data_IF_971911083021
#
_entry.id   IF_971911083021
#
_cell.length_a   1.000
_cell.length_b   1.000
_cell.length_c   1.000
_cell.angle_alpha   90.00
_cell.angle_beta   90.00
_cell.angle_gamma   90.00
#
_symmetry.space_group_name_H-M   'P 1'
#
loop_
_entity.id
_entity.type
_entity.pdbx_description
1 polymer ?
#
# COMPACT_ATOMS: atom_id res chain seq x y z
N UNK A 1 135.62 -64.63 39.18
CA UNK A 1 134.96 -63.66 39.86
C UNK A 1 133.17 -63.25 39.61
N UNK A 2 132.60 -63.25 40.32
CA UNK A 2 130.88 -63.62 40.44
C UNK A 2 130.56 -62.17 40.11
N UNK A 3 129.24 -62.36 39.57
CA UNK A 3 127.65 -61.47 39.77
C UNK A 3 127.85 -59.89 39.95
N UNK A 4 126.73 -59.26 39.30
CA UNK A 4 126.16 -58.17 39.68
C UNK A 4 125.28 -57.18 38.18
N UNK A 5 123.96 -57.26 38.36
CA UNK A 5 123.07 -56.44 38.12
C UNK A 5 122.69 -55.35 37.91
N UNK A 6 121.76 -55.35 36.94
CA UNK A 6 120.95 -53.54 36.65
C UNK A 6 121.29 -52.42 36.52
N UNK A 7 119.71 -51.84 35.28
CA UNK A 7 119.78 -50.70 35.42
C UNK A 7 118.12 -50.11 34.47
N UNK A 8 117.18 -49.47 34.81
CA UNK A 8 115.93 -49.56 33.79
C UNK A 8 116.10 -48.42 32.63
N UNK A 9 115.53 -48.18 31.58
CA UNK A 9 115.28 -47.01 30.52
C UNK A 9 115.35 -45.96 30.60
N UNK A 10 116.15 -44.91 29.92
CA UNK A 10 116.11 -43.95 29.85
C UNK A 10 114.73 -43.40 29.04
N UNK A 11 114.03 -42.05 28.81
CA UNK A 11 112.73 -41.82 28.56
C UNK A 11 112.93 -41.62 26.94
N UNK A 12 111.67 -42.11 26.21
CA UNK A 12 111.85 -40.89 24.79
C UNK A 12 111.85 -39.73 24.71
N UNK A 13 112.70 -39.28 23.58
CA UNK A 13 112.62 -38.31 22.82
C UNK A 13 111.41 -37.97 21.70
N UNK A 14 110.86 -36.58 21.88
CA UNK A 14 109.89 -36.41 21.34
C UNK A 14 109.88 -35.32 19.90
N UNK A 15 108.73 -35.88 19.14
CA UNK A 15 108.40 -35.36 17.87
C UNK A 15 109.01 -34.23 17.10
N UNK A 16 109.29 -34.29 16.48
CA UNK A 16 109.43 -32.63 15.82
C UNK A 16 108.27 -32.13 15.52
N UNK A 17 108.29 -30.64 15.27
CA UNK A 17 107.15 -29.99 14.90
C UNK A 17 106.71 -29.81 13.53
N UNK A 18 104.72 -29.88 13.54
CA UNK A 18 104.18 -30.04 12.70
C UNK A 18 104.65 -27.70 12.05
N UNK A 19 104.73 -28.30 10.94
CA UNK A 19 104.61 -26.52 10.14
C UNK A 19 103.56 -25.30 10.34
N UNK A 20 103.94 -24.26 10.64
CA UNK A 20 102.65 -23.54 10.95
C UNK A 20 101.26 -23.43 9.72
N UNK A 21 99.84 -23.37 10.14
CA UNK A 21 98.38 -23.56 9.76
C UNK A 21 98.74 -21.85 8.55
N UNK A 22 98.13 -22.13 7.57
CA UNK A 22 98.21 -21.10 6.78
C UNK A 22 97.13 -19.79 6.96
N UNK A 23 97.44 -18.93 6.98
CA UNK A 23 96.19 -17.76 7.41
C UNK A 23 94.96 -17.92 6.23
N UNK A 24 94.25 -17.52 7.47
CA UNK A 24 92.75 -17.59 6.97
C UNK A 24 92.08 -16.20 5.70
N UNK A 25 91.64 -16.49 5.00
CA UNK A 25 91.26 -15.53 3.75
C UNK A 25 90.00 -14.71 4.37
N UNK A 26 90.22 -13.32 3.70
CA UNK A 26 89.89 -11.90 4.22
C UNK A 26 88.34 -12.05 4.15
N UNK A 27 87.01 -11.67 4.89
CA UNK A 27 85.79 -12.81 4.64
C UNK A 27 85.13 -10.93 3.45
N UNK A 28 84.26 -12.25 2.16
CA UNK A 28 84.11 -11.48 1.43
C UNK A 28 82.79 -10.42 1.97
N UNK A 29 82.65 -9.12 1.09
CA UNK A 29 81.54 -7.74 1.05
C UNK A 29 80.19 -8.26 1.46
N UNK A 30 79.69 -7.45 2.09
CA UNK A 30 78.12 -7.85 2.56
C UNK A 30 77.41 -7.69 1.10
N UNK A 31 76.25 -8.42 1.07
CA UNK A 31 75.65 -8.47 -0.40
C UNK A 31 74.87 -7.24 -0.35
N UNK A 32 74.30 -6.85 -1.82
CA UNK A 32 73.56 -5.49 -1.97
C UNK A 32 72.36 -5.63 -1.41
N UNK A 33 71.86 -4.55 -0.82
CA UNK A 33 70.26 -4.04 -0.23
C UNK A 33 68.81 -4.57 -1.29
N UNK A 34 68.21 -5.42 -0.46
CA UNK A 34 67.14 -6.20 -0.89
C UNK A 34 66.21 -4.72 -1.83
N UNK A 35 65.25 -5.13 -2.56
CA UNK A 35 64.17 -4.34 -3.64
C UNK A 35 63.22 -3.97 -2.51
N UNK A 36 62.98 -2.47 -2.71
CA UNK A 36 61.76 -1.95 -2.21
C UNK A 36 60.55 -3.04 -1.89
N UNK A 37 59.65 -2.40 -0.77
CA UNK A 37 58.19 -3.87 -0.41
C UNK A 37 57.50 -3.88 -1.64
N UNK A 38 56.67 -4.42 -1.84
CA UNK A 38 55.54 -3.50 -2.74
C UNK A 38 54.38 -3.41 -2.52
N UNK A 39 53.43 -2.35 -3.38
CA UNK A 39 52.58 -1.58 -2.55
C UNK A 39 51.62 -2.17 -2.26
N UNK A 40 51.12 -1.56 -0.81
CA UNK A 40 49.56 -2.00 -0.16
C UNK A 40 48.83 -2.79 -1.19
N UNK A 41 47.85 -3.26 -0.58
CA UNK A 41 46.66 -3.75 -1.08
C UNK A 41 45.57 -2.86 -1.69
N UNK A 42 44.87 -2.30 -2.62
CA UNK A 42 43.62 -1.41 -2.29
C UNK A 42 43.00 -1.36 -1.24
N UNK A 43 42.19 -0.32 -0.46
CA UNK A 43 41.31 -0.69 0.51
C UNK A 43 39.75 -1.53 0.37
N UNK A 44 39.48 -2.17 1.44
CA UNK A 44 38.06 -2.82 0.78
C UNK A 44 37.31 -1.97 0.35
N UNK A 45 35.94 -2.09 0.02
CA UNK A 45 34.83 -1.58 -0.49
C UNK A 45 34.01 -1.64 0.35
N UNK A 46 33.42 -0.58 0.40
CA UNK A 46 32.49 0.10 1.29
C UNK A 46 31.24 -0.99 2.01
N UNK A 47 30.55 -1.05 3.19
CA UNK A 47 29.79 -1.68 3.33
C UNK A 47 28.19 -1.26 2.29
N UNK A 48 27.22 -2.31 2.19
CA UNK A 48 26.21 -2.77 1.06
C UNK A 48 25.71 -1.52 2.18
N UNK A 49 24.76 -0.59 1.16
CA UNK A 49 23.53 0.53 2.07
C UNK A 49 22.57 -0.43 2.92
N UNK A 50 22.54 0.60 4.11
CA UNK A 50 20.48 -0.10 4.54
C UNK A 50 19.65 -0.63 3.76
N UNK A 51 19.20 -1.34 4.33
CA UNK A 51 18.01 -1.93 3.27
C UNK A 51 16.89 -1.11 3.76
N UNK A 52 16.41 -0.60 2.71
CA UNK A 52 15.11 0.50 2.70
C UNK A 52 13.97 -0.23 3.85
N UNK A 53 13.61 0.78 4.21
CA UNK A 53 12.02 -0.05 5.12
C UNK A 53 11.39 -0.85 4.45
N UNK A 54 11.04 -1.99 5.19
CA UNK A 54 9.95 -2.34 4.28
C UNK A 54 8.54 -1.91 4.50
N UNK A 55 7.94 -1.29 2.94
CA UNK A 55 6.62 -0.86 3.25
C UNK A 55 5.63 -1.45 4.07
N UNK A 56 5.56 -0.97 4.90
CA UNK A 56 4.34 -1.23 6.39
C UNK A 56 2.83 -2.06 5.39
N UNK A 57 2.84 -2.98 5.24
CA UNK A 57 1.91 -3.82 4.71
C UNK A 57 0.45 -3.15 5.00
N UNK A 58 -0.29 -3.12 4.08
CA UNK A 58 -1.34 -2.07 3.67
C UNK A 58 -1.78 -2.38 4.89
N UNK A 59 -2.67 -1.16 5.52
CA UNK A 59 -3.64 -0.72 6.39
C UNK A 59 -4.75 -1.44 5.42
N UNK A 60 -5.31 -2.44 5.82
CA UNK A 60 -6.12 -3.22 5.46
C UNK A 60 -7.45 -2.14 4.43
N UNK A 61 -6.87 -2.45 3.32
CA UNK A 61 -8.15 -1.62 2.87
C UNK A 61 -9.90 -1.62 3.04
N UNK A 62 -10.38 -0.47 3.71
CA UNK A 62 -11.46 -0.97 4.50
C UNK A 62 -12.36 -0.80 3.50
N UNK A 63 -13.02 -2.23 3.15
CA UNK A 63 -14.11 -2.35 2.25
C UNK A 63 -14.83 -0.84 2.12
N UNK A 64 -15.56 -0.66 0.50
CA UNK A 64 -16.41 0.22 0.81
C UNK A 64 -17.74 -0.29 -0.29
N UNK A 65 -18.84 0.21 -0.21
CA UNK A 65 -19.82 0.11 -1.24
C UNK A 65 -20.03 1.23 -1.39
N UNK A 66 -20.91 1.50 -2.29
CA UNK A 66 -21.73 2.86 -3.29
C UNK A 66 -23.03 1.62 -3.84
N UNK A 67 -24.25 2.64 -3.63
CA UNK A 67 -25.61 2.31 -3.92
C UNK A 67 -25.61 3.08 -5.37
N UNK A 68 -25.94 2.94 -6.25
CA UNK A 68 -26.46 4.08 -7.27
C UNK A 68 -27.90 3.40 -7.89
N UNK A 69 -28.68 4.24 -7.88
CA UNK A 69 -30.43 4.38 -7.94
C UNK A 69 -30.78 4.73 -9.19
N UNK A 70 -31.32 5.04 -9.47
CA UNK A 70 -31.96 5.89 -10.74
C UNK A 70 -32.19 7.49 -11.05
N UNK A 71 -32.70 7.55 -9.59
CA UNK A 71 -33.36 8.91 -9.62
C UNK A 71 -32.52 9.64 -8.32
N UNK A 72 -31.88 9.43 -7.20
CA UNK A 72 -31.22 10.03 -6.51
C UNK A 72 -30.23 8.60 -5.56
N UNK A 73 -29.15 9.00 -5.44
CA UNK A 73 -27.93 7.87 -4.60
C UNK A 73 -28.74 7.41 -3.26
N UNK A 74 -28.45 5.93 -3.50
CA UNK A 74 -29.46 5.74 -1.88
C UNK A 74 -30.82 5.73 -1.73
N UNK A 75 -31.55 5.99 -2.99
CA UNK A 75 -32.99 5.73 -2.88
C UNK A 75 -34.04 4.91 -3.54
N UNK A 76 -34.25 3.92 -3.35
CA UNK A 76 -34.93 3.08 -3.84
C UNK A 76 -36.94 2.73 -3.53
N UNK A 77 -37.50 2.54 -4.37
CA UNK A 77 -38.16 1.75 -3.92
C UNK A 77 -38.36 0.18 -3.95
N UNK A 78 -39.36 -0.63 -3.73
CA UNK A 78 -39.22 -2.42 -3.44
C UNK A 78 -39.04 -2.98 -5.07
N UNK A 79 -39.56 -2.15 -5.64
CA UNK A 79 -39.84 -2.63 -7.22
C UNK A 79 -38.94 -1.96 -7.81
N UNK A 80 -37.64 -1.00 -7.73
CA UNK A 80 -37.16 -0.38 -8.83
C UNK A 80 -35.52 -1.12 -8.27
N UNK A 81 -35.46 -1.20 -9.25
CA UNK A 81 -33.59 -1.79 -10.04
C UNK A 81 -32.53 -0.45 -9.50
N UNK A 82 -31.62 -1.14 -8.98
CA UNK A 82 -29.97 -0.59 -8.17
C UNK A 82 -29.12 -1.51 -8.37
N UNK A 83 -28.09 -0.45 -8.40
CA UNK A 83 -26.75 -1.22 -8.90
C UNK A 83 -25.58 -0.82 -7.96
N UNK A 84 -24.95 -1.70 -7.16
CA UNK A 84 -24.09 -2.31 -6.09
C UNK A 84 -22.72 -1.91 -6.46
N UNK A 85 -22.00 -1.54 -6.38
CA UNK A 85 -20.22 -1.61 -6.34
C UNK A 85 -19.66 -1.21 -4.81
N UNK A 86 -18.69 -2.40 -5.50
CA UNK A 86 -17.78 -2.51 -3.90
C UNK A 86 -16.13 -2.14 -4.54
N UNK A 87 -15.80 -2.27 -3.38
CA UNK A 87 -13.85 -1.74 -3.71
C UNK A 87 -13.12 -2.28 -2.13
N UNK A 88 -12.05 -2.61 -2.30
CA UNK A 88 -11.32 -2.83 -0.82
C UNK A 88 -11.58 -4.47 -0.28
N UNK A 89 -12.25 -5.08 -1.41
CA UNK A 89 -12.67 -6.76 -0.18
C UNK A 89 -10.95 -7.20 -0.80
N UNK A 90 -10.69 -8.65 -0.59
CA UNK A 90 -10.43 -9.34 -0.86
C UNK A 90 -10.30 -10.00 -2.65
N UNK A 91 -9.14 -10.47 -2.88
CA UNK A 91 -9.27 -10.87 -4.48
C UNK A 91 -9.78 -12.01 -4.26
N UNK A 92 -10.83 -12.27 -5.13
CA UNK A 92 -11.31 -13.49 -5.86
C UNK A 92 -12.38 -14.06 -4.42
N UNK A 93 -12.66 -13.34 -3.76
CA UNK A 93 -13.44 -13.37 -2.00
C UNK A 93 -15.24 -13.25 -2.94
N UNK A 94 -15.93 -14.63 -2.51
CA UNK A 94 -17.07 -14.50 -2.60
C UNK A 94 -17.94 -13.50 -1.92
N UNK A 95 -18.25 -12.62 -2.00
CA UNK A 95 -19.45 -11.63 -1.51
C UNK A 95 -21.08 -11.63 -1.64
N UNK A 96 -21.31 -11.73 -0.37
CA UNK A 96 -22.60 -11.46 -0.14
C UNK A 96 -22.79 -10.29 0.11
N UNK A 97 -24.32 -10.05 -0.87
CA UNK A 97 -25.49 -8.42 -0.56
C UNK A 97 -26.67 -8.84 -0.17
N UNK A 98 -26.57 -8.16 1.06
CA UNK A 98 -28.12 -8.54 2.07
C UNK A 98 -28.52 -6.53 2.20
N UNK A 99 -30.16 -6.94 2.82
CA UNK A 99 -30.66 -6.02 3.36
C UNK A 99 -30.62 -6.10 4.77
N UNK A 100 -29.77 -5.44 5.95
CA UNK A 100 -30.76 -5.37 7.15
C UNK A 100 -32.03 -4.53 7.60
N UNK A 101 -32.60 -5.25 7.89
CA UNK A 101 -34.60 -5.09 8.02
C UNK A 101 -34.48 -4.31 9.43
N UNK A 102 -33.84 -5.97 10.25
CA UNK A 102 -33.42 -5.33 11.72
C UNK A 102 -32.60 -6.32 12.37
N UNK A 103 -32.27 -6.18 13.97
CA UNK A 103 -31.32 -6.85 14.53
C UNK A 103 -31.38 -8.58 14.38
N UNK A 104 -32.19 -9.08 13.79
CA UNK A 104 -32.84 -10.48 13.87
C UNK A 104 -32.72 -10.84 12.50
N UNK A 105 -32.85 -9.54 11.55
CA UNK A 105 -32.85 -10.24 9.87
C UNK A 105 -32.64 -9.62 9.21
N UNK A 106 -31.94 -10.34 8.01
CA UNK A 106 -30.99 -9.57 7.03
C UNK A 106 -31.69 -10.59 5.72
N UNK A 107 -32.27 -9.59 4.71
CA UNK A 107 -33.00 -10.28 3.62
C UNK A 107 -31.35 -9.89 2.65
N UNK A 108 -30.79 -11.59 1.86
CA UNK A 108 -30.28 -11.67 0.92
C UNK A 108 -30.53 -11.02 -0.30
N UNK A 109 -30.02 -9.82 -0.58
CA UNK A 109 -30.39 -9.76 -2.25
C UNK A 109 -29.43 -10.15 -3.38
N UNK A 110 -28.55 -10.51 -3.24
CA UNK A 110 -27.65 -11.30 -4.25
C UNK A 110 -25.98 -11.77 -3.28
N UNK A 111 -25.36 -12.43 -4.32
CA UNK A 111 -24.07 -12.89 -4.16
C UNK A 111 -23.09 -12.52 -5.46
N UNK A 112 -21.80 -12.36 -5.20
CA UNK A 112 -21.10 -11.64 -6.48
C UNK A 112 -19.45 -12.49 -5.92
N UNK A 113 -18.50 -12.54 -6.91
CA UNK A 113 -17.06 -13.07 -6.84
C UNK A 113 -16.46 -11.57 -7.38
N UNK A 114 -15.28 -11.08 -6.16
CA UNK A 114 -14.56 -9.86 -6.40
C UNK A 114 -13.62 -10.61 -7.51
N UNK A 115 -13.29 -9.42 -8.17
CA UNK A 115 -12.33 -9.39 -8.97
C UNK A 115 -10.60 -9.30 -8.53
N UNK A 116 -9.35 -9.70 -9.06
CA UNK A 116 -8.08 -9.75 -8.86
C UNK A 116 -7.59 -8.27 -7.86
N UNK A 117 -8.37 -7.39 -8.24
CA UNK A 117 -8.59 -6.12 -7.40
C UNK A 117 -9.04 -5.72 -6.26
N UNK A 118 -9.85 -7.08 -5.76
CA UNK A 118 -10.56 -6.33 -4.94
C UNK A 118 -12.30 -5.92 -4.93
N UNK A 119 -12.62 -5.57 -6.06
CA UNK A 119 -13.60 -4.53 -6.72
C UNK A 119 -14.97 -5.77 -7.40
N UNK A 120 -15.97 -5.79 -6.55
CA UNK A 120 -16.70 -5.78 -7.84
C UNK A 120 -18.53 -5.00 -8.10
N UNK A 121 -19.39 -5.01 -9.38
CA UNK A 121 -20.68 -4.62 -9.52
C UNK A 121 -21.83 -6.18 -9.70
N UNK A 122 -22.46 -5.81 -8.92
CA UNK A 122 -24.38 -6.39 -9.12
C UNK A 122 -25.17 -5.38 -9.18
N UNK A 123 -26.34 -5.61 -10.03
CA UNK A 123 -27.39 -5.33 -10.55
C UNK A 123 -28.37 -5.88 -9.20
N UNK A 124 -29.55 -5.41 -8.79
CA UNK A 124 -30.24 -5.58 -7.69
C UNK A 124 -31.53 -5.41 -8.59
N UNK A 125 -32.72 -6.22 -9.02
CA UNK A 125 -33.02 -6.18 -9.53
C UNK A 125 -34.44 -5.97 -9.41
N UNK A 126 -34.72 -6.04 -7.67
CA UNK A 126 -35.64 -4.99 -6.80
C UNK A 126 -35.73 -5.85 -5.42
N UNK A 127 -36.16 -5.52 -4.51
CA UNK A 127 -36.08 -6.21 -3.50
C UNK A 127 -37.43 -7.21 -3.02
N UNK A 128 -37.16 -8.12 -3.34
CA UNK A 128 -37.79 -9.22 -3.70
C UNK A 128 -38.09 -9.99 -1.88
N UNK A 129 -38.93 -10.54 -1.42
CA UNK A 129 -38.89 -11.79 -0.73
C UNK A 129 -40.40 -11.85 0.12
N UNK A 130 -40.86 -12.65 0.78
CA UNK A 130 -42.14 -13.33 1.27
C UNK A 130 -42.54 -12.49 2.14
N UNK A 131 -43.78 -12.14 1.80
CA UNK A 131 -44.54 -10.75 2.32
C UNK A 131 -44.19 -10.31 4.07
N UNK A 132 -44.34 -11.74 4.64
CA UNK A 132 -43.38 -11.96 6.08
C UNK A 132 -42.90 -10.65 5.95
N UNK A 133 -41.32 -11.34 5.43
CA UNK A 133 -40.16 -10.25 5.54
C UNK A 133 -40.62 -8.74 4.83
N UNK A 134 -41.49 -8.82 3.98
CA UNK A 134 -41.65 -7.15 3.59
C UNK A 134 -42.14 -6.55 4.10
N UNK A 135 -43.44 -7.09 5.08
CA UNK A 135 -43.97 -6.66 5.84
C UNK A 135 -43.12 -5.87 7.31
N UNK A 136 -41.95 -6.49 7.36
CA UNK A 136 -40.95 -5.61 8.41
C UNK A 136 -40.02 -4.46 7.56
N UNK A 137 -39.96 -4.75 6.16
CA UNK A 137 -39.32 -3.18 5.88
C UNK A 137 -40.65 -2.15 5.92
N UNK A 138 -40.65 -1.27 6.45
CA UNK A 138 -41.00 0.07 6.68
C UNK A 138 -40.56 1.22 5.47
N UNK A 139 -41.53 1.58 4.74
CA UNK A 139 -41.49 2.30 3.58
C UNK A 139 -41.12 3.83 4.39
N UNK A 140 -40.35 4.51 3.45
CA UNK A 140 -39.79 5.80 4.14
C UNK A 140 -38.64 5.89 5.10
N UNK A 141 -38.14 4.73 5.03
CA UNK A 141 -37.18 4.75 6.61
C UNK A 141 -35.65 3.99 6.06
N UNK A 142 -34.93 4.11 6.52
CA UNK A 142 -33.11 4.35 6.10
C UNK A 142 -32.95 2.91 6.93
N UNK A 143 -32.29 1.92 5.75
CA UNK A 143 -31.74 0.76 6.22
C UNK A 143 -30.11 0.64 5.35
N UNK A 144 -29.29 -0.54 5.97
CA UNK A 144 -27.92 -0.77 5.76
C UNK A 144 -28.56 -2.45 5.02
N UNK A 145 -27.63 -1.89 3.51
CA UNK A 145 -27.22 -2.29 2.71
C UNK A 145 -25.87 -3.08 2.96
N UNK A 146 -25.72 -4.53 3.32
CA UNK A 146 -24.13 -5.12 3.61
C UNK A 146 -23.77 -6.21 3.00
N UNK A 147 -22.08 -5.21 2.87
CA UNK A 147 -21.61 -6.67 1.64
C UNK A 147 -20.79 -7.04 2.44
N UNK A 148 -20.51 -8.53 2.75
CA UNK A 148 -20.07 -9.31 3.74
C UNK A 148 -19.06 -10.54 2.54
N UNK A 149 -18.09 -10.76 2.50
CA UNK A 149 -17.34 -11.41 1.73
C UNK A 149 -16.62 -12.40 2.64
N UNK A 150 -16.29 -13.45 1.85
CA UNK A 150 -15.73 -15.08 2.62
C UNK A 150 -14.40 -14.94 3.16
N UNK A 151 -14.12 -14.08 3.25
CA UNK A 151 -12.47 -13.82 3.52
C UNK A 151 -12.24 -12.35 4.59
N UNK A 152 -13.71 -12.39 4.84
CA UNK A 152 -14.21 -11.40 6.65
C UNK A 152 -14.01 -9.68 5.96
N UNK A 153 -13.84 -9.60 4.69
CA UNK A 153 -13.98 -8.28 4.35
C UNK A 153 -15.67 -7.82 4.84
N UNK A 154 -15.87 -6.20 5.22
CA UNK A 154 -17.12 -6.16 5.42
C UNK A 154 -17.36 -4.44 5.17
N UNK A 155 -18.47 -4.19 4.45
CA UNK A 155 -18.99 -2.94 3.92
C UNK A 155 -20.28 -2.41 3.91
N UNK A 156 -20.55 -1.30 4.61
CA UNK A 156 -21.90 -0.76 4.47
C UNK A 156 -22.35 0.37 4.10
N UNK A 157 -23.85 0.60 3.32
CA UNK A 157 -24.02 1.69 2.70
C UNK A 157 -25.51 2.17 3.35
N UNK A 158 -25.89 3.02 3.01
CA UNK A 158 -27.18 3.42 3.34
C UNK A 158 -28.27 2.82 2.32
N UNK A 159 -29.54 2.77 2.71
CA UNK A 159 -30.28 2.57 1.15
C UNK A 159 -31.94 3.19 2.06
N UNK A 160 -32.33 4.12 1.42
CA UNK A 160 -33.79 4.41 1.86
C UNK A 160 -34.24 3.74 0.80
N UNK A 161 -35.93 3.24 1.26
CA UNK A 161 -36.93 2.68 0.61
C UNK A 161 -38.13 3.88 1.03
N UNK A 162 -38.62 4.03 -0.33
CA UNK A 162 -39.43 5.00 -0.44
C UNK A 162 -40.72 4.08 -0.64
N UNK A 163 -42.31 4.44 -0.10
CA UNK A 163 -43.06 3.74 -0.80
C UNK A 163 -43.52 4.63 -2.33
N UNK A 164 -43.00 5.96 -2.66
CA UNK A 164 -43.17 6.37 -4.37
C UNK A 164 -41.93 7.55 -4.22
N UNK A 165 -41.17 7.55 -5.64
CA UNK A 165 -40.22 8.56 -5.23
C UNK A 165 -40.50 9.83 -6.69
N UNK A 166 -40.95 10.91 -5.74
CA UNK A 166 -41.47 12.36 -6.13
C UNK A 166 -40.22 12.78 -6.78
N UNK A 167 -40.21 13.30 -7.99
CA UNK A 167 -39.19 14.33 -8.72
C UNK A 167 -38.61 15.45 -7.83
N UNK A 168 -37.47 15.86 -7.25
CA UNK A 168 -37.57 16.74 -6.97
C UNK A 168 -38.00 17.94 -7.36
N UNK A 169 -38.96 18.78 -6.71
CA UNK A 169 -38.81 20.15 -7.67
C UNK A 169 -38.29 21.14 -6.06
N UNK A 170 -36.87 21.78 -6.51
CA UNK A 170 -36.22 22.55 -5.88
C UNK A 170 -37.48 23.72 -5.64
N UNK A 171 -38.40 23.88 -5.01
CA UNK A 171 -38.72 25.42 -4.30
C UNK A 171 -37.94 26.23 -3.46
N UNK A 172 -37.20 26.85 -3.75
CA UNK A 172 -36.37 27.74 -3.15
C UNK A 172 -36.82 28.53 -1.84
N UNK A 173 -37.22 27.84 -1.06
CA UNK A 173 -37.82 28.51 0.38
C UNK A 173 -36.41 29.37 0.89
N UNK A 174 -36.49 30.40 1.46
CA UNK A 174 -35.30 31.22 2.12
C UNK A 174 -36.08 31.20 3.71
N UNK A 175 -34.70 29.87 3.90
CA UNK A 175 -34.72 30.24 5.47
C UNK A 175 -33.44 30.90 6.14
N UNK A 176 -33.92 31.68 7.05
CA UNK A 176 -33.03 31.95 7.86
C UNK A 176 -32.30 30.98 9.02
N UNK A 177 -31.08 30.44 8.65
CA UNK A 177 -30.48 29.60 9.18
C UNK A 177 -29.29 30.23 10.14
N UNK A 178 -29.80 30.16 11.41
CA UNK A 178 -28.85 30.35 12.12
C UNK A 178 -27.19 29.94 11.90
N UNK A 179 -26.24 30.77 11.94
CA UNK A 179 -24.78 30.34 11.46
C UNK A 179 -24.66 29.24 12.71
N UNK A 180 -24.37 28.15 12.01
CA UNK A 180 -24.00 27.31 11.97
C UNK A 180 -22.05 27.28 12.49
N UNK A 181 -21.16 27.52 12.96
CA UNK A 181 -19.84 27.78 13.18
C UNK A 181 -18.62 26.70 12.80
N UNK A 182 -19.38 26.40 11.02
CA UNK A 182 -18.35 25.03 10.24
C UNK A 182 -17.38 25.33 10.48
N UNK A 183 -15.73 26.47 10.73
CA UNK A 183 -14.51 26.61 10.63
C UNK A 183 -13.55 25.81 11.77
N UNK A 184 -15.29 25.51 13.16
CA UNK A 184 -14.66 24.01 14.48
C UNK A 184 -15.01 23.00 13.68
N UNK A 185 -15.22 22.62 12.88
CA UNK A 185 -15.20 20.94 12.26
C UNK A 185 -14.24 21.20 11.47
N UNK A 186 -13.72 22.13 10.84
CA UNK A 186 -12.47 21.79 9.75
C UNK A 186 -11.61 20.71 9.75
N UNK A 187 -10.96 20.82 11.03
CA UNK A 187 -9.87 19.88 11.31
C UNK A 187 -10.21 18.32 11.41
N UNK A 188 -11.67 18.27 11.57
CA UNK A 188 -12.32 17.02 12.05
C UNK A 188 -12.90 16.23 11.41
N UNK A 189 -12.78 16.73 9.71
CA UNK A 189 -13.45 16.50 8.75
C UNK A 189 -12.61 14.73 7.77
N UNK A 190 -12.93 14.53 7.33
CA UNK A 190 -12.77 13.31 6.62
C UNK A 190 -12.62 13.70 5.25
N UNK A 191 -11.69 13.42 4.26
CA UNK A 191 -11.17 13.06 2.91
C UNK A 191 -12.26 12.53 2.63
N UNK A 192 -12.54 13.35 1.53
CA UNK A 192 -13.76 12.81 0.71
C UNK A 192 -13.37 12.49 -0.73
N UNK A 193 -13.57 11.74 -1.59
CA UNK A 193 -13.16 12.19 -3.53
C UNK A 193 -14.39 11.19 -4.00
N UNK A 194 -14.87 12.17 -4.97
CA UNK A 194 -16.00 11.80 -6.15
C UNK A 194 -15.71 11.76 -7.62
N UNK A 195 -15.77 10.69 -8.20
CA UNK A 195 -16.30 10.84 -9.75
C UNK A 195 -17.37 10.86 -10.40
N UNK A 196 -17.45 10.94 -11.46
CA UNK A 196 -18.33 9.91 -12.42
C UNK A 196 -17.55 9.20 -13.09
N UNK A 197 -18.51 8.75 -14.42
CA UNK A 197 -18.25 7.29 -15.11
C UNK A 197 -16.83 8.13 -15.62
N UNK A 198 -15.97 7.61 -15.74
CA UNK A 198 -14.81 7.63 -16.14
C UNK A 198 -14.59 7.08 -17.95
N UNK A 199 -14.69 7.97 -19.25
CA UNK A 199 -14.32 7.59 -20.47
C UNK A 199 -12.79 7.50 -20.56
N UNK A 200 -12.37 6.65 -21.02
CA UNK A 200 -11.17 6.33 -21.37
C UNK A 200 -10.60 7.14 -22.17
N UNK A 201 -9.10 7.55 -22.24
CA UNK A 201 -8.57 8.40 -23.34
C UNK A 201 -8.88 10.09 -22.78
N UNK A 202 -10.36 10.15 -22.06
CA UNK A 202 -10.57 11.53 -21.89
C UNK A 202 -10.00 12.11 -20.53
N UNK A 203 -10.29 12.88 -20.63
CA UNK A 203 -10.27 14.04 -19.19
C UNK A 203 -11.64 14.04 -18.50
N UNK A 204 -11.06 13.36 -17.14
CA UNK A 204 -12.12 12.92 -16.32
C UNK A 204 -12.14 14.03 -14.94
N UNK A 205 -12.96 14.23 -14.14
CA UNK A 205 -12.89 14.94 -13.68
C UNK A 205 -13.82 14.17 -12.04
N UNK A 206 -12.41 14.60 -10.93
CA UNK A 206 -12.34 14.15 -9.26
C UNK A 206 -13.04 15.54 -8.74
N UNK A 207 -13.72 15.02 -7.79
CA UNK A 207 -13.77 16.14 -6.84
C UNK A 207 -13.63 15.96 -5.09
N UNK A 208 -13.17 16.66 -4.84
CA UNK A 208 -12.31 16.02 -3.03
C UNK A 208 -12.94 17.25 -2.38
N UNK A 209 -13.50 16.76 -0.95
CA UNK A 209 -13.58 17.48 0.10
C UNK A 209 -12.83 16.65 1.46
N UNK A 210 -12.58 17.98 2.17
CA UNK A 210 -12.10 17.38 3.79
C UNK A 210 -10.78 17.22 3.74
N UNK A 211 -9.72 17.27 2.80
CA UNK A 211 -8.40 18.01 2.64
C UNK A 211 -7.92 18.76 3.78
N UNK A 212 -6.86 18.73 4.42
CA UNK A 212 -6.31 19.93 4.68
C UNK A 212 -6.14 21.19 4.09
N UNK A 213 -6.30 22.23 4.58
CA UNK A 213 -6.14 23.59 4.25
C UNK A 213 -4.75 23.52 3.13
N UNK A 214 -4.46 23.45 1.55
CA UNK A 214 -3.47 23.90 0.87
C UNK A 214 -2.21 22.65 1.22
N UNK A 215 -3.45 21.73 1.65
CA UNK A 215 -2.53 19.97 1.09
C UNK A 215 -1.97 19.51 -0.38
N UNK A 216 -0.96 19.13 -0.39
CA UNK A 216 -0.91 18.52 -2.09
C UNK A 216 -1.03 16.95 -2.03
N UNK A 217 -2.53 17.15 -2.94
CA UNK A 217 -3.22 15.61 -3.11
C UNK A 217 -3.05 14.87 -4.56
N UNK A 218 -2.55 14.23 -4.31
CA UNK A 218 -1.86 13.36 -5.86
C UNK A 218 -3.25 12.27 -6.19
N UNK A 219 -3.63 11.96 -7.01
CA UNK A 219 -4.90 11.13 -7.44
C UNK A 219 -3.97 9.57 -8.24
N UNK A 220 -4.30 8.56 -7.81
CA UNK A 220 -3.78 7.26 -8.47
C UNK A 220 -4.67 5.99 -8.64
N UNK A 221 -4.20 4.95 -9.16
CA UNK A 221 -5.33 4.15 -8.59
C UNK A 221 -4.85 2.77 -7.80
N UNK A 222 -5.24 2.10 -6.97
CA UNK A 222 -4.78 1.07 -6.36
C UNK A 222 -4.07 -0.06 -7.60
N UNK A 223 -3.37 -0.68 -6.75
CA UNK A 223 -2.39 -1.65 -8.24
C UNK A 223 -2.31 -1.02 -9.55
N UNK A 224 -2.39 0.23 -9.94
CA UNK A 224 -2.52 1.02 -11.16
C UNK A 224 -1.39 2.08 -11.25
N UNK A 225 -1.99 3.12 -12.50
CA UNK A 225 -0.45 4.38 -12.52
C UNK A 225 -0.52 4.49 -10.63
N UNK A 226 0.36 5.10 -10.13
CA UNK A 226 0.90 5.19 -9.05
C UNK A 226 0.50 6.85 -8.95
N UNK A 227 0.64 7.54 -9.54
CA UNK A 227 -0.02 9.23 -9.86
C UNK A 227 -0.32 9.73 -10.94
N UNK A 228 -1.31 9.96 -11.38
CA UNK A 228 -2.23 10.44 -12.59
C UNK A 228 -2.03 11.59 -12.66
N UNK A 229 -2.53 12.53 -11.57
CA UNK A 229 -2.65 14.55 -11.32
C UNK A 229 -2.09 14.65 -10.01
N UNK A 230 -1.67 15.84 -9.64
CA UNK A 230 -1.02 16.27 -8.17
C UNK A 230 -1.92 17.40 -8.38
N UNK A 231 -2.81 18.22 -7.56
CA UNK A 231 -3.13 19.45 -6.80
C UNK A 231 -3.01 20.00 -5.73
N UNK A 232 -2.80 21.28 -5.47
CA UNK A 232 -3.15 21.39 -3.69
C UNK A 232 -4.76 21.88 -3.74
N UNK A 233 -5.53 21.39 -2.43
CA UNK A 233 -6.91 21.62 -1.97
C UNK A 233 -6.78 23.02 -1.69
N UNK A 234 -7.97 24.01 -1.52
CA UNK A 234 -7.94 25.18 -1.30
C UNK A 234 -8.32 25.47 0.53
N UNK A 235 -8.54 26.49 0.57
CA UNK A 235 -8.13 26.55 1.67
C UNK A 235 -9.53 26.38 2.95
N UNK A 236 -10.50 25.76 2.22
CA UNK A 236 -11.86 24.76 2.72
C UNK A 236 -11.48 23.61 2.42
N UNK A 237 -9.93 22.85 1.68
CA UNK A 237 -10.12 22.01 1.72
C UNK A 237 -10.73 21.10 0.84
N UNK A 238 -10.66 21.86 -0.17
CA UNK A 238 -11.79 21.50 -1.03
C UNK A 238 -10.33 21.00 -2.61
N UNK A 239 -11.05 20.19 -3.75
CA UNK A 239 -10.06 20.10 -4.43
C UNK A 239 -10.53 19.22 -5.49
N UNK A 240 -10.40 19.52 -7.10
CA UNK A 240 -10.72 19.31 -8.16
C UNK A 240 -9.64 18.63 -9.21
N UNK A 241 -9.62 17.76 -9.15
CA UNK A 241 -8.33 16.91 -9.85
C UNK A 241 -8.96 16.02 -11.42
N UNK A 242 -8.50 16.50 -12.30
CA UNK A 242 -8.89 16.10 -13.81
C UNK A 242 -7.63 15.59 -14.32
N UNK A 243 -7.17 14.03 -14.20
CA UNK A 243 -6.20 13.22 -14.91
C UNK A 243 -7.34 13.09 -16.35
N UNK A 244 -6.10 12.53 -17.04
CA UNK A 244 -6.57 11.53 -17.92
C UNK A 244 -6.59 10.03 -17.85
N UNK A 245 -7.71 9.27 -17.87
CA UNK A 245 -7.78 7.94 -17.24
C UNK A 245 -7.06 7.36 -18.49
N UNK A 246 -6.13 6.50 -18.53
CA UNK A 246 -6.09 5.98 -19.56
C UNK A 246 -5.88 4.03 -19.47
N UNK A 247 -7.15 3.78 -18.93
CA UNK A 247 -7.15 2.56 -18.49
C UNK A 247 -8.34 1.42 -19.43
N UNK A 248 -7.94 0.36 -19.25
CA UNK A 248 -9.10 -0.36 -20.13
C UNK A 248 -10.44 -0.17 -19.24
N UNK A 249 -11.61 -0.47 -20.20
CA UNK A 249 -12.71 -0.46 -19.23
C UNK A 249 -13.25 -1.89 -18.13
N UNK A 250 -13.18 -0.95 -17.11
CA UNK A 250 -13.51 -2.22 -15.88
C UNK A 250 -14.08 -1.39 -14.75
N UNK A 251 -13.66 -1.57 -13.85
CA UNK A 251 -13.72 -1.21 -12.28
C UNK A 251 -12.38 -1.27 -11.75
N UNK A 252 -12.21 0.24 -10.69
CA UNK A 252 -11.22 0.11 -10.39
C UNK A 252 -11.46 1.20 -8.91
N UNK A 253 -10.45 1.04 -8.32
CA UNK A 253 -10.25 2.27 -7.07
C UNK A 253 -9.59 3.42 -7.57
N UNK A 254 -9.82 4.35 -7.68
CA UNK A 254 -9.12 5.84 -7.22
C UNK A 254 -8.86 5.62 -5.84
N UNK A 255 -7.57 6.51 -5.62
CA UNK A 255 -7.02 6.50 -4.37
C UNK A 255 -7.05 7.97 -4.55
N UNK A 256 -6.88 9.29 -3.07
CA UNK A 256 -6.29 10.50 -3.59
C UNK A 256 -5.59 10.47 -1.67
N UNK A 257 -4.70 10.42 -2.26
CA UNK A 257 -3.06 10.72 -0.89
C UNK A 257 -2.85 12.08 -0.32
N UNK A 258 -3.53 13.15 0.28
CA UNK A 258 -2.39 13.91 0.31
C UNK A 258 -1.59 14.03 1.59
N UNK A 259 -0.65 15.11 1.14
CA UNK A 259 0.99 14.92 1.97
C UNK A 259 0.95 15.32 3.37
N UNK A 260 -0.30 15.71 3.87
CA UNK A 260 -0.41 15.93 5.54
C UNK A 260 -1.30 14.54 6.16
N UNK A 261 -1.48 14.00 5.65
CA UNK A 261 -1.88 12.63 6.00
C UNK A 261 -3.28 12.19 5.56
N UNK A 262 -4.07 12.90 4.99
CA UNK A 262 -5.67 12.83 4.47
C UNK A 262 -5.48 11.89 3.26
N UNK A 263 -6.83 10.48 3.04
CA UNK A 263 -6.57 9.38 2.33
C UNK A 263 -7.67 9.32 2.02
N UNK A 264 -8.33 9.32 0.92
CA UNK A 264 -10.17 9.35 0.43
C UNK A 264 -10.04 8.21 -0.64
N UNK A 265 -10.74 7.43 -1.13
CA UNK A 265 -10.92 6.49 -1.97
C UNK A 265 -12.57 6.58 -2.80
N UNK A 266 -12.44 6.10 -4.01
CA UNK A 266 -13.57 5.90 -4.84
C UNK A 266 -13.56 4.57 -5.68
N UNK A 267 -15.00 4.33 -6.03
CA UNK A 267 -15.09 3.51 -7.21
C UNK A 267 -15.27 3.90 -8.27
N UNK A 268 -14.09 3.97 -9.25
CA UNK A 268 -14.10 4.41 -10.44
C UNK A 268 -14.63 3.51 -11.85
N UNK A 269 -15.38 3.45 -12.08
CA UNK A 269 -15.94 2.62 -13.74
C UNK A 269 -15.35 3.92 -14.72
N UNK A 270 -14.98 2.67 -15.40
CA UNK A 270 -14.07 3.06 -16.83
C UNK A 270 -14.90 2.80 -17.76
N UNK A 271 -14.99 3.13 -18.97
CA UNK A 271 -16.23 2.47 -20.38
C UNK A 271 -15.13 3.16 -21.03
N UNK A 272 -15.56 2.61 -22.31
CA UNK A 272 -14.35 2.69 -23.54
C UNK A 272 -15.44 4.00 -24.31
N UNK A 273 -14.72 5.03 -24.90
CA UNK A 273 -15.64 6.14 -26.22
C UNK A 273 -16.61 5.14 -26.74
N UNK A 274 -17.88 5.71 -27.05
CA UNK A 274 -18.66 5.02 -27.89
C UNK A 274 -18.50 5.90 -29.81
#
# INVERSE_FOLDING_TARGET
MLISCTGPAGPIGLDGSIGAEGQQGQQGDPGPAGPPGSRGLPGLPGPPGEQGVSGTVGSLLQASILIQTEIRPNLTTLDDSFEVFGSGFNPNENVIVSLQIDDSLQLVLSDTVTSLSGAFKILIESIDADARVLSRIKLNEVYTITAKGSGGSIANAPLSIESNIEPLIVVAEQENATDVNYESLKDDLKASIVATVAVKGTRNSFWGSGFKSNELVSLGIVGGPEILVARSADAAGTIILEPIIDLSAGVYTAIAIGDAGSIATWPLVVVEEK
#
